data_IF_259678226087
#
_entry.id   IF_259678226087
#
_cell.length_a   1.000
_cell.length_b   1.000
_cell.length_c   1.000
_cell.angle_alpha   90.00
_cell.angle_beta   90.00
_cell.angle_gamma   90.00
#
_symmetry.space_group_name_H-M   'P 1'
#
loop_
_entity.id
_entity.type
_entity.pdbx_description
1 polymer ?
#
# COMPACT_ATOMS: atom_id res chain seq x y z
N UNK A 1 -43.79 3.24 15.97
CA UNK A 1 -43.59 1.95 16.26
C UNK A 1 -42.30 1.80 14.91
N UNK A 2 -40.55 1.90 15.21
CA UNK A 2 -39.77 2.00 13.88
C UNK A 2 -38.83 0.95 14.48
N UNK A 3 -39.09 -0.64 13.44
CA UNK A 3 -38.33 -1.50 13.80
C UNK A 3 -36.99 -1.33 13.22
N UNK A 4 -36.00 -1.23 13.94
CA UNK A 4 -34.89 -1.46 13.56
C UNK A 4 -34.24 -2.26 12.84
N UNK A 5 -34.03 -2.43 11.64
CA UNK A 5 -33.82 -3.70 10.96
C UNK A 5 -32.05 -4.00 11.25
N UNK A 6 -31.88 -4.88 12.28
CA UNK A 6 -30.74 -5.71 12.40
C UNK A 6 -30.39 -6.24 11.26
N UNK A 7 -29.33 -6.05 10.28
CA UNK A 7 -28.88 -6.49 9.48
C UNK A 7 -27.86 -7.51 9.96
N UNK A 8 -27.89 -8.21 10.29
CA UNK A 8 -26.95 -9.75 10.53
C UNK A 8 -25.93 -9.67 10.36
N UNK A 9 -24.93 -9.48 10.30
CA UNK A 9 -23.27 -9.52 9.74
C UNK A 9 -22.79 -10.82 9.40
N UNK A 10 -23.04 -11.35 8.30
CA UNK A 10 -22.65 -12.91 7.64
C UNK A 10 -21.68 -13.17 8.63
N UNK A 11 -21.45 -14.22 9.59
CA UNK A 11 -20.55 -14.95 10.41
C UNK A 11 -20.22 -16.06 9.00
N UNK A 12 -18.99 -15.66 7.97
CA UNK A 12 -18.29 -16.11 7.63
C UNK A 12 -17.44 -15.93 6.60
N UNK A 13 -16.36 -14.59 6.71
CA UNK A 13 -15.28 -14.38 5.93
C UNK A 13 -14.39 -14.12 7.18
N UNK A 14 -13.28 -15.40 7.12
CA UNK A 14 -12.05 -15.06 8.02
C UNK A 14 -11.31 -14.21 7.37
N UNK A 15 -11.27 -12.76 7.73
CA UNK A 15 -10.22 -11.81 7.28
C UNK A 15 -9.64 -12.01 8.35
N UNK A 16 -8.24 -12.78 7.82
CA UNK A 16 -6.83 -12.71 8.10
C UNK A 16 -6.64 -11.17 8.69
N UNK A 17 -6.63 -11.23 10.18
CA UNK A 17 -6.17 -9.68 10.68
C UNK A 17 -4.83 -8.93 10.33
N UNK A 18 -5.59 -8.72 9.55
CA UNK A 18 -4.46 -7.00 8.62
C UNK A 18 -4.22 -6.41 9.68
N UNK A 19 -2.68 -6.34 10.23
CA UNK A 19 -2.56 -4.87 11.11
C UNK A 19 -3.41 -4.34 11.67
N UNK A 20 -2.39 -2.85 11.96
CA UNK A 20 -3.63 -1.68 12.91
C UNK A 20 -4.45 -1.39 11.42
N UNK A 21 -5.20 -0.59 11.64
CA UNK A 21 -5.95 0.52 9.98
C UNK A 21 -5.01 0.89 9.48
N UNK A 22 -4.08 2.09 10.31
CA UNK A 22 -3.11 2.67 9.28
C UNK A 22 -2.18 1.97 8.23
N UNK A 23 -1.14 0.48 9.02
CA UNK A 23 -0.56 -0.42 8.51
C UNK A 23 -1.13 -1.34 6.96
N UNK A 24 -2.37 -1.46 7.05
CA UNK A 24 -3.53 -1.79 6.10
C UNK A 24 -3.88 -0.59 4.76
N UNK A 25 -3.70 0.75 5.27
CA UNK A 25 -3.64 1.30 4.17
C UNK A 25 -2.68 1.67 3.52
N UNK A 26 -1.60 1.35 4.45
CA UNK A 26 0.14 1.74 3.56
C UNK A 26 -0.07 0.31 2.96
N UNK A 27 -0.30 -0.87 3.43
CA UNK A 27 0.11 -1.72 2.35
C UNK A 27 -1.25 -1.28 1.04
N UNK A 28 -2.17 -1.47 1.19
CA UNK A 28 -2.85 -0.56 -0.05
C UNK A 28 -2.30 0.64 -0.89
N UNK A 29 -1.85 1.15 -0.57
CA UNK A 29 -1.09 2.16 -1.25
C UNK A 29 0.57 1.75 -1.92
N UNK A 30 0.58 1.03 -1.14
CA UNK A 30 1.96 -0.26 -2.09
C UNK A 30 1.31 -0.56 -2.93
N UNK A 31 -0.13 -1.40 -3.13
CA UNK A 31 -0.26 -2.14 -4.21
C UNK A 31 -0.63 -1.17 -5.18
N UNK A 32 -1.08 0.03 -4.69
CA UNK A 32 -1.57 1.06 -5.57
C UNK A 32 -0.61 1.56 -6.48
N UNK A 33 0.35 2.06 -5.35
CA UNK A 33 2.07 2.32 -5.94
C UNK A 33 2.71 0.98 -6.94
N UNK A 34 2.25 0.58 -7.07
CA UNK A 34 2.64 -0.87 -7.48
C UNK A 34 1.99 -1.17 -9.03
N UNK A 35 0.52 -0.68 -9.26
CA UNK A 35 0.40 -1.01 -10.47
C UNK A 35 0.30 0.45 -10.93
N UNK A 36 0.52 1.30 -10.52
CA UNK A 36 0.83 2.59 -11.52
C UNK A 36 2.44 2.62 -11.86
N UNK A 37 3.54 1.63 -11.46
CA UNK A 37 4.52 1.91 -11.42
C UNK A 37 5.26 0.20 -12.58
N UNK A 38 4.33 -0.20 -12.41
CA UNK A 38 5.27 -1.20 -13.35
C UNK A 38 3.44 -2.10 -14.00
N UNK A 39 2.71 -1.94 -13.52
CA UNK A 39 0.93 -2.42 -14.22
C UNK A 39 0.29 -3.68 -13.29
N UNK A 40 1.56 -4.12 -12.30
CA UNK A 40 0.88 -4.91 -11.69
C UNK A 40 0.97 -5.01 -10.20
N UNK A 41 0.20 -5.46 -9.40
CA UNK A 41 0.02 -5.63 -8.02
C UNK A 41 1.12 -6.26 -7.09
N UNK A 42 1.92 -5.62 -6.33
CA UNK A 42 3.05 -6.14 -5.51
C UNK A 42 3.94 -6.17 -6.38
N UNK A 43 4.39 -5.54 -7.71
CA UNK A 43 5.30 -6.27 -8.61
C UNK A 43 5.83 -4.30 -8.95
N UNK A 44 6.95 -3.81 -8.93
CA UNK A 44 7.45 -3.09 -9.12
C UNK A 44 9.15 -2.38 -9.74
N UNK A 45 9.43 -1.60 -10.34
CA UNK A 45 10.58 -1.14 -11.15
C UNK A 45 11.52 -0.65 -9.98
N UNK A 46 12.27 -1.17 -9.51
CA UNK A 46 13.21 -0.17 -8.58
C UNK A 46 14.41 0.24 -9.01
N UNK A 47 15.42 0.84 -8.56
CA UNK A 47 16.54 1.60 -9.20
C UNK A 47 17.38 0.31 -10.13
N UNK A 48 17.68 -0.57 -9.76
CA UNK A 48 18.26 -1.80 -10.59
C UNK A 48 17.47 -2.92 -10.98
N UNK A 49 16.21 -2.91 -11.01
CA UNK A 49 15.54 -3.70 -11.67
C UNK A 49 14.12 -3.71 -11.33
N UNK A 50 13.30 -5.16 -11.82
CA UNK A 50 12.16 -5.71 -11.64
C UNK A 50 12.16 -6.38 -9.72
N UNK A 51 10.74 -6.14 -9.30
CA UNK A 51 10.99 -6.46 -8.35
C UNK A 51 9.25 -7.21 -7.87
N UNK A 52 9.19 -7.82 -6.78
CA UNK A 52 8.02 -8.40 -6.38
C UNK A 52 8.00 -8.56 -4.56
N UNK A 53 7.03 -8.06 -3.73
CA UNK A 53 6.58 -8.06 -2.65
C UNK A 53 5.60 -9.48 -2.48
N UNK A 54 5.85 -9.99 -1.90
CA UNK A 54 5.31 -11.05 -0.93
C UNK A 54 4.56 -10.63 0.46
N UNK A 55 3.39 -10.95 0.91
CA UNK A 55 3.06 -9.86 1.71
C UNK A 55 2.59 -11.30 2.99
N UNK A 56 3.64 -11.08 4.12
CA UNK A 56 3.40 -12.33 5.35
C UNK A 56 2.03 -12.02 6.39
N UNK A 57 2.49 -12.38 6.76
CA UNK A 57 1.56 -12.25 8.74
C UNK A 57 1.44 -11.00 8.75
N UNK A 58 0.51 -10.64 9.33
CA UNK A 58 0.58 -9.23 10.26
C UNK A 58 1.21 -10.03 11.69
N UNK A 59 1.58 -8.40 12.41
CA UNK A 59 2.18 -8.98 14.19
C UNK A 59 0.87 -8.41 14.72
N UNK A 60 1.32 -9.16 16.34
CA UNK A 60 0.56 -8.79 17.60
C UNK A 60 1.24 -7.40 17.73
N UNK A 61 1.67 -6.59 17.47
CA UNK A 61 2.17 -5.29 16.98
C UNK A 61 1.38 -4.56 16.48
N UNK A 62 0.29 -4.73 15.31
CA UNK A 62 -0.19 -4.24 14.66
C UNK A 62 0.71 -3.90 13.35
N UNK A 63 2.12 -4.38 13.15
CA UNK A 63 2.86 -4.25 12.11
C UNK A 63 2.28 -5.44 10.99
N UNK A 64 2.65 -4.65 9.75
CA UNK A 64 2.65 -5.52 8.47
C UNK A 64 3.87 -6.10 8.21
N UNK A 65 4.62 -7.19 8.10
CA UNK A 65 5.70 -7.39 7.18
C UNK A 65 5.43 -8.24 5.62
N UNK A 66 6.58 -8.67 4.94
CA UNK A 66 6.46 -9.65 3.73
C UNK A 66 8.11 -9.45 3.55
N UNK A 67 8.18 -10.39 2.37
CA UNK A 67 9.84 -10.59 1.58
C UNK A 67 9.45 -9.79 0.30
N UNK A 68 10.81 -9.33 -0.02
CA UNK A 68 10.81 -8.71 -1.54
C UNK A 68 11.91 -9.75 -2.70
N UNK A 69 11.35 -10.01 -3.39
CA UNK A 69 12.12 -10.54 -4.33
C UNK A 69 12.78 -9.95 -5.54
N UNK A 70 13.68 -10.31 -6.29
CA UNK A 70 14.14 -9.48 -7.49
C UNK A 70 13.39 -10.33 -8.69
N UNK A 71 13.81 -9.75 -9.78
CA UNK A 71 13.85 -10.60 -11.20
C UNK A 71 14.85 -10.74 -11.38
N UNK A 72 15.55 -11.59 -11.92
CA UNK A 72 16.70 -11.81 -12.69
C UNK A 72 16.19 -11.66 -14.86
N UNK A 73 16.96 -11.53 -15.02
CA UNK A 73 17.21 -11.63 -16.49
C UNK A 73 16.05 -12.85 -17.79
N UNK A 74 15.91 -14.03 -16.92
CA UNK A 74 15.20 -14.76 -17.41
C UNK A 74 13.99 -15.06 -16.84
N UNK A 75 13.51 -13.82 -15.94
CA UNK A 75 12.42 -13.43 -14.92
C UNK A 75 12.24 -14.70 -14.13
N UNK A 76 13.32 -15.03 -13.60
CA UNK A 76 13.30 -16.47 -12.09
C UNK A 76 13.26 -15.02 -11.32
N UNK A 77 13.28 -15.75 -10.10
CA UNK A 77 12.66 -14.28 -8.68
C UNK A 77 14.14 -15.41 -7.66
N UNK A 78 14.88 -14.32 -7.07
CA UNK A 78 15.68 -14.39 -6.48
C UNK A 78 15.15 -13.48 -4.89
N UNK A 79 15.39 -13.88 -3.58
CA UNK A 79 15.00 -13.07 -2.52
C UNK A 79 15.80 -11.80 -2.08
N UNK A 80 15.65 -10.70 -2.62
CA UNK A 80 16.46 -9.29 -2.10
C UNK A 80 16.23 -8.73 -1.18
N UNK A 81 15.14 -9.08 -0.36
CA UNK A 81 14.96 -8.60 1.05
C UNK A 81 13.79 -8.74 1.58
N UNK A 82 13.03 -7.92 2.32
CA UNK A 82 11.87 -7.95 2.67
C UNK A 82 11.28 -6.00 2.86
N UNK A 83 10.12 -6.14 3.18
CA UNK A 83 9.15 -4.97 3.91
C UNK A 83 8.79 -5.04 4.84
N UNK A 84 8.64 -3.98 5.99
CA UNK A 84 8.21 -4.01 7.24
C UNK A 84 6.99 -2.33 7.09
N UNK A 85 6.21 -2.36 7.76
CA UNK A 85 4.89 -1.25 7.40
C UNK A 85 4.81 -1.50 9.29
N UNK A 86 5.36 -0.66 9.91
CA UNK A 86 5.03 -0.05 11.32
C UNK A 86 2.88 -0.15 11.54
N UNK A 87 2.77 -0.43 13.10
CA UNK A 87 1.61 -0.10 13.04
C UNK A 87 0.93 1.41 13.46
N UNK A 88 1.74 2.37 13.12
CA UNK A 88 1.53 3.59 12.65
C UNK A 88 1.54 3.91 11.14
N UNK A 89 1.90 2.93 10.77
CA UNK A 89 1.45 2.94 9.28
C UNK A 89 2.69 3.62 8.46
N UNK A 90 3.77 3.49 9.04
CA UNK A 90 5.43 4.11 9.09
C UNK A 90 6.11 2.80 8.03
N UNK A 91 6.71 3.41 6.93
CA UNK A 91 7.39 2.15 6.06
C UNK A 91 8.55 2.12 6.70
N UNK A 92 9.03 1.51 7.49
CA UNK A 92 10.44 1.08 8.18
C UNK A 92 11.34 0.77 7.29
N UNK A 93 11.09 -0.06 6.13
CA UNK A 93 12.05 -0.51 4.85
C UNK A 93 10.90 -1.23 3.77
N UNK A 94 11.36 -0.49 2.68
CA UNK A 94 10.88 -1.71 1.62
C UNK A 94 12.33 -1.61 0.17
N UNK A 95 12.49 -3.15 0.56
CA UNK A 95 13.62 -3.02 -0.61
C UNK A 95 13.44 -3.02 -2.28
N UNK A 96 14.32 -2.72 -2.50
CA UNK A 96 14.37 -2.05 -4.11
C UNK A 96 13.23 -0.74 -4.32
N UNK A 97 12.85 0.48 -2.97
CA UNK A 97 12.19 1.61 -3.38
C UNK A 97 12.95 1.76 -2.51
N UNK A 98 13.48 3.37 -3.17
CA UNK A 98 14.04 4.54 -2.61
C UNK A 98 13.39 4.77 -1.08
N UNK A 99 13.90 5.45 -0.54
CA UNK A 99 13.49 6.25 1.09
C UNK A 99 12.66 6.98 0.89
N UNK A 100 13.00 8.22 -0.33
CA UNK A 100 12.03 9.43 -0.79
C UNK A 100 10.81 8.96 -0.68
N UNK A 101 10.48 7.52 -1.65
CA UNK A 101 9.29 6.95 -2.24
C UNK A 101 8.63 6.62 -1.25
N UNK A 102 9.12 5.37 0.31
CA UNK A 102 8.78 5.09 1.25
C UNK A 102 8.14 6.45 1.62
N UNK A 103 8.45 7.25 2.27
CA UNK A 103 7.98 8.23 2.98
C UNK A 103 6.70 8.82 2.21
N UNK A 104 7.00 9.44 1.16
CA UNK A 104 5.75 9.61 0.37
C UNK A 104 4.56 8.81 0.37
N UNK A 105 4.77 7.33 -0.04
CA UNK A 105 3.38 6.31 -0.34
C UNK A 105 3.08 6.13 1.38
N UNK A 106 3.60 5.87 2.46
CA UNK A 106 3.38 5.80 3.75
C UNK A 106 2.60 7.31 4.43
N UNK A 107 3.61 8.64 3.56
CA UNK A 107 2.58 9.70 4.15
C UNK A 107 1.74 10.05 3.23
N UNK A 108 0.87 10.33 2.32
CA UNK A 108 0.18 10.17 1.40
C UNK A 108 -1.16 9.13 1.87
N UNK A 109 -0.93 8.03 2.08
CA UNK A 109 -1.67 7.30 2.89
C UNK A 109 -2.46 7.46 4.11
N UNK A 110 -1.89 8.54 5.40
CA UNK A 110 -2.05 8.23 6.15
C UNK A 110 -2.55 9.91 6.23
N UNK A 111 -2.41 10.87 5.26
CA UNK A 111 -3.02 11.95 5.23
C UNK A 111 -4.68 11.33 4.82
N UNK A 112 -4.70 10.58 3.75
CA UNK A 112 -5.96 10.58 3.27
C UNK A 112 -6.90 10.03 4.36
N UNK A 113 -6.27 8.87 5.32
CA UNK A 113 -7.12 8.67 6.43
C UNK A 113 -7.62 9.45 7.12
N UNK A 114 -6.94 10.39 7.41
CA UNK A 114 -7.37 11.63 8.37
C UNK A 114 -8.11 12.52 7.96
N UNK A 115 -8.45 12.58 6.58
CA UNK A 115 -9.79 13.45 5.80
C UNK A 115 -11.46 12.93 6.52
N UNK A 116 -12.04 13.83 6.77
CA UNK A 116 -13.20 12.95 7.16
C UNK A 116 -13.83 12.50 6.11
N UNK A 117 -14.96 11.65 6.08
CA UNK A 117 -15.15 10.92 4.75
C UNK A 117 -16.10 11.56 4.35
N UNK A 118 -15.93 12.18 2.70
CA UNK A 118 -16.88 12.69 2.12
C UNK A 118 -15.78 13.96 1.20
N UNK A 119 -14.93 14.63 1.75
CA UNK A 119 -14.39 15.63 0.83
C UNK A 119 -12.59 14.58 -0.18
N UNK A 120 -13.43 14.34 -1.39
CA UNK A 120 -12.36 13.74 -2.75
C UNK A 120 -11.53 15.66 -3.04
N UNK A 121 -10.21 15.12 -3.06
CA UNK A 121 -9.21 15.98 -3.69
C UNK A 121 -9.57 15.99 -5.14
N UNK A 122 -9.94 17.61 -5.52
CA UNK A 122 -9.85 17.91 -6.51
C UNK A 122 -8.46 18.33 -7.25
N UNK A 123 -8.15 17.69 -8.27
CA UNK A 123 -6.80 18.27 -8.93
C UNK A 123 -6.45 18.75 -10.07
N UNK A 124 -6.81 20.24 -9.25
CA UNK A 124 -6.43 21.11 -10.44
C UNK A 124 -5.35 21.22 -11.13
N UNK A 125 -5.59 20.46 -12.32
CA UNK A 125 -4.39 20.60 -13.26
C UNK A 125 -4.75 21.89 -14.03
N UNK A 126 -3.80 22.76 -13.62
CA UNK A 126 -3.66 23.96 -14.41
C UNK A 126 -3.00 24.13 -15.57
N UNK A 127 -3.69 23.42 -16.85
CA UNK A 127 -3.44 23.70 -18.07
C UNK A 127 -3.09 25.14 -18.23
N UNK A 128 -1.80 24.99 -17.94
CA UNK A 128 -0.79 26.39 -18.95
C UNK A 128 -0.69 26.31 -20.37
N UNK A 129 -1.90 26.63 -20.65
CA UNK A 129 -1.75 27.25 -22.45
C UNK A 129 -0.65 28.60 -22.98
N UNK A 130 -0.26 28.15 -22.86
CA UNK A 130 0.65 28.98 -23.41
C UNK A 130 0.14 29.17 -25.14
N UNK A 131 -0.03 30.10 -25.29
CA UNK A 131 -0.60 30.58 -26.41
C UNK A 131 -1.23 32.00 -27.45
N UNK A 132 0.10 32.01 -28.15
CA UNK A 132 0.47 33.78 -28.70
C UNK A 132 0.87 34.43 -27.95
#
# INVERSE_FOLDING_TARGET
>A
MNAILHKQLNKGENYMTYGSKEATTVLKAMEDYSLENSGEKMVFNGPSGKYKAITGRARVDGSITGVVHKFDAEGNTKLAGSFKILSDGYISRWTGVPTKINAKVSGHALELLKLPEGQSIITVIEDTEKAA
#
